data_IF_208735019791
#
_entry.id   IF_208735019791
#
_cell.length_a   1.000
_cell.length_b   1.000
_cell.length_c   1.000
_cell.angle_alpha   90.00
_cell.angle_beta   90.00
_cell.angle_gamma   90.00
#
_symmetry.space_group_name_H-M   'P 1'
#
loop_
_entity.id
_entity.type
_entity.pdbx_description
1 polymer ?
#
# COMPACT_ATOMS: atom_id res chain seq x y z
N UNK A 1 11.53 7.07 -5.41
CA UNK A 1 11.47 7.73 -6.93
C UNK A 1 10.33 6.40 -7.36
N UNK A 2 9.03 7.46 -8.15
CA UNK A 2 8.59 6.77 -8.67
C UNK A 2 8.62 7.45 -10.75
N UNK A 3 8.89 6.83 -11.86
CA UNK A 3 8.79 6.83 -12.68
C UNK A 3 8.17 6.69 -13.60
N UNK A 4 7.51 7.45 -14.41
CA UNK A 4 6.00 6.54 -15.92
C UNK A 4 6.59 7.55 -17.13
N UNK A 5 6.80 6.47 -17.91
CA UNK A 5 7.50 7.08 -19.59
C UNK A 5 6.08 6.63 -20.32
N UNK A 6 5.95 7.46 -21.55
CA UNK A 6 4.87 7.39 -22.22
C UNK A 6 3.83 6.32 -22.45
N UNK A 7 3.29 7.14 -20.87
CA UNK A 7 1.81 5.89 -20.21
C UNK A 7 1.14 6.11 -21.05
N UNK A 8 0.56 4.99 -21.91
CA UNK A 8 -1.39 5.04 -22.20
C UNK A 8 -1.89 4.15 -21.55
N UNK A 9 -3.22 4.49 -22.05
CA UNK A 9 -4.73 3.56 -21.68
C UNK A 9 -5.57 4.18 -22.63
N UNK A 10 -6.10 3.20 -23.41
CA UNK A 10 -7.56 2.99 -23.96
C UNK A 10 -8.45 2.85 -23.12
N UNK A 11 -9.80 3.15 -23.44
CA UNK A 11 -11.25 1.84 -23.46
C UNK A 11 -11.94 1.84 -24.20
N UNK A 12 -11.66 0.57 -25.08
CA UNK A 12 -12.40 0.21 -26.25
C UNK A 12 -11.43 1.60 -27.43
N UNK A 13 -12.45 2.23 -27.94
CA UNK A 13 -11.49 3.43 -29.03
C UNK A 13 -11.52 4.76 -28.20
N UNK A 14 -11.57 5.40 -27.18
CA UNK A 14 -11.28 6.52 -26.02
C UNK A 14 -9.99 6.15 -25.57
N UNK A 15 -9.00 7.05 -25.41
CA UNK A 15 -7.76 7.55 -25.45
C UNK A 15 -8.02 8.15 -23.82
N UNK A 16 -7.98 7.70 -23.18
CA UNK A 16 -7.61 8.59 -22.00
C UNK A 16 -6.15 8.60 -21.31
N UNK A 17 -5.05 8.04 -21.03
CA UNK A 17 -3.38 8.77 -21.22
C UNK A 17 -3.50 8.37 -22.22
N UNK A 18 -2.51 9.66 -23.10
CA UNK A 18 -1.87 9.82 -23.91
C UNK A 18 -0.31 10.35 -24.05
N UNK A 19 0.18 9.25 -23.34
CA UNK A 19 1.72 9.35 -23.59
C UNK A 19 2.44 9.91 -22.48
N UNK A 20 2.09 9.71 -21.09
CA UNK A 20 1.95 10.69 -19.86
C UNK A 20 3.07 10.26 -19.45
N UNK A 21 4.29 11.42 -19.14
CA UNK A 21 5.43 11.37 -18.32
C UNK A 21 5.43 12.13 -16.93
N UNK A 22 6.03 11.35 -16.04
CA UNK A 22 6.12 11.72 -14.61
C UNK A 22 7.06 11.61 -13.72
N UNK A 23 7.49 12.16 -13.10
CA UNK A 23 9.01 11.57 -12.08
C UNK A 23 8.43 12.05 -10.71
N UNK A 24 8.23 11.64 -10.16
CA UNK A 24 7.92 11.85 -8.44
C UNK A 24 9.58 11.31 -7.52
N UNK A 25 10.42 12.00 -6.56
CA UNK A 25 11.14 11.39 -6.28
C UNK A 25 10.81 11.30 -4.69
N UNK A 26 11.85 10.89 -3.90
CA UNK A 26 11.68 10.58 -2.41
C UNK A 26 11.19 11.64 -1.68
N UNK A 27 10.29 11.74 -0.93
CA UNK A 27 10.13 12.55 -0.32
C UNK A 27 8.86 13.85 -0.71
N UNK A 28 8.93 13.72 -2.33
CA UNK A 28 8.12 14.86 -2.96
C UNK A 28 6.03 14.53 -2.36
N UNK A 29 5.82 15.16 -2.49
CA UNK A 29 4.20 15.22 -2.64
C UNK A 29 3.72 15.90 -3.98
N UNK A 30 2.53 15.12 -4.68
CA UNK A 30 2.69 15.62 -6.44
C UNK A 30 0.64 15.56 -6.04
N UNK A 31 0.18 16.77 -6.23
CA UNK A 31 -1.15 17.12 -6.48
C UNK A 31 -1.80 16.66 -7.66
N UNK A 32 -2.53 16.02 -8.53
CA UNK A 32 -2.90 15.88 -10.14
C UNK A 32 -4.33 16.63 -9.59
N UNK A 33 -4.63 17.26 -10.86
CA UNK A 33 -5.64 18.34 -10.64
C UNK A 33 -6.02 18.14 -12.11
N UNK A 34 -7.48 18.17 -12.21
CA UNK A 34 -8.23 18.45 -13.69
C UNK A 34 -9.73 18.15 -13.13
N UNK A 35 -10.35 18.02 -14.57
CA UNK A 35 -11.97 18.05 -14.07
C UNK A 35 -12.20 16.80 -14.23
N UNK A 36 -13.27 16.50 -13.54
CA UNK A 36 -13.85 15.16 -13.48
C UNK A 36 -13.82 14.18 -15.03
N UNK A 37 -13.49 12.66 -14.97
CA UNK A 37 -13.38 12.01 -16.19
C UNK A 37 -11.92 12.81 -16.68
N UNK A 38 -11.27 13.41 -16.28
CA UNK A 38 -9.44 13.86 -17.00
C UNK A 38 -8.61 12.28 -17.01
N UNK A 39 -8.89 11.36 -16.27
CA UNK A 39 -8.25 10.26 -16.38
C UNK A 39 -6.89 10.17 -15.06
N UNK A 40 -7.11 10.90 -13.77
CA UNK A 40 -6.80 11.02 -12.88
C UNK A 40 -6.55 10.17 -12.12
N UNK A 41 -7.61 9.16 -11.85
CA UNK A 41 -7.74 8.06 -10.69
C UNK A 41 -7.35 6.68 -12.05
N UNK A 42 -7.49 6.79 -13.00
CA UNK A 42 -6.89 6.51 -14.24
C UNK A 42 -5.15 6.00 -14.45
N UNK A 43 -4.75 7.28 -14.25
CA UNK A 43 -3.41 7.75 -13.94
C UNK A 43 -2.63 6.64 -12.99
N UNK A 44 -3.76 7.02 -11.46
CA UNK A 44 -3.32 6.63 -10.25
C UNK A 44 -3.28 5.13 -10.39
N UNK A 45 -4.27 4.17 -11.11
CA UNK A 45 -4.44 3.03 -10.83
C UNK A 45 -3.39 2.44 -12.07
N UNK A 46 -3.31 3.05 -12.67
CA UNK A 46 -1.86 2.76 -13.65
C UNK A 46 -0.83 2.39 -13.18
N UNK A 47 -0.22 3.29 -12.45
CA UNK A 47 1.03 3.32 -11.54
C UNK A 47 1.33 1.99 -10.38
N UNK A 48 0.58 0.76 -10.28
CA UNK A 48 0.23 0.03 -9.59
C UNK A 48 0.06 -1.25 -10.28
N UNK A 49 -0.79 -1.11 -11.33
CA UNK A 49 -1.52 -1.95 -12.54
C UNK A 49 -2.59 -2.46 -11.87
N UNK A 50 -3.30 -1.66 -10.91
CA UNK A 50 -4.46 -1.89 -10.45
C UNK A 50 -6.06 -1.55 -12.12
N UNK A 51 -5.21 -0.81 -12.85
CA UNK A 51 -5.50 -0.55 -14.33
C UNK A 51 -4.61 -0.78 -15.00
N UNK A 52 -4.00 -1.81 -16.44
CA UNK A 52 -3.35 -2.03 -16.92
C UNK A 52 -3.19 -0.91 -18.29
N UNK A 53 -1.80 -0.55 -17.87
CA UNK A 53 -1.82 0.77 -19.36
C UNK A 53 -1.60 -0.29 -20.36
N UNK A 54 -1.86 0.44 -21.79
CA UNK A 54 -1.60 -0.24 -22.95
C UNK A 54 -0.27 0.19 -23.29
N UNK A 55 0.61 0.80 -22.95
CA UNK A 55 1.91 0.81 -23.57
C UNK A 55 2.70 2.01 -22.44
N UNK A 56 3.98 1.95 -22.29
CA UNK A 56 5.03 2.55 -21.42
C UNK A 56 5.64 1.72 -20.69
N UNK A 57 6.30 2.80 -19.72
CA UNK A 57 7.34 1.63 -18.52
C UNK A 57 6.64 2.52 -17.30
N UNK A 58 6.77 1.73 -16.18
CA UNK A 58 6.39 2.21 -15.24
C UNK A 58 7.74 2.08 -14.29
N UNK A 59 8.43 2.68 -13.50
CA UNK A 59 8.92 2.90 -12.88
C UNK A 59 9.29 3.01 -11.17
N UNK A 60 9.71 1.82 -10.28
CA UNK A 60 9.39 2.07 -9.00
C UNK A 60 10.75 2.32 -8.03
N UNK A 61 11.26 3.03 -7.55
CA UNK A 61 13.16 2.48 -7.18
C UNK A 61 13.86 2.11 -8.12
N UNK A 62 14.41 1.10 -8.08
CA UNK A 62 15.32 0.35 -8.75
C UNK A 62 14.28 -1.28 -9.82
N UNK A 63 13.04 -1.18 -9.47
CA UNK A 63 12.61 -1.58 -10.59
C UNK A 63 11.30 -0.83 -11.71
N UNK A 64 11.50 -1.96 -12.82
CA UNK A 64 10.52 -1.32 -13.64
C UNK A 64 9.91 -2.05 -14.48
N UNK A 65 9.17 -1.84 -15.13
CA UNK A 65 8.07 -2.61 -15.69
C UNK A 65 7.71 -1.96 -17.22
N UNK A 66 7.84 -2.94 -18.42
CA UNK A 66 7.36 -2.55 -19.44
C UNK A 66 5.32 -2.39 -19.52
N UNK A 67 4.86 -1.73 -19.39
CA UNK A 67 3.53 -2.04 -19.90
C UNK A 67 2.68 -2.94 -20.53
N UNK A 68 3.32 -3.00 -21.99
CA UNK A 68 2.79 -3.82 -23.01
C UNK A 68 2.93 -4.98 -22.92
N UNK A 69 3.77 -5.80 -22.15
CA UNK A 69 3.88 -7.71 -21.72
C UNK A 69 4.27 -7.66 -20.61
N UNK A 70 3.25 -7.18 -19.41
CA UNK A 70 4.00 -7.58 -18.09
C UNK A 70 3.76 -9.02 -17.63
N UNK A 71 4.85 -9.22 -16.70
CA UNK A 71 4.40 -10.76 -16.46
C UNK A 71 3.82 -10.54 -15.17
N UNK A 72 2.81 -11.51 -14.51
CA UNK A 72 2.24 -11.57 -13.48
C UNK A 72 3.43 -11.01 -12.18
N UNK A 73 4.36 -11.84 -12.39
CA UNK A 73 5.71 -11.68 -11.45
C UNK A 73 6.09 -9.89 -11.09
N UNK A 74 5.94 -9.52 -12.31
CA UNK A 74 6.46 -8.13 -12.21
C UNK A 74 5.92 -7.27 -11.77
N UNK A 75 3.92 -7.35 -11.97
CA UNK A 75 2.81 -6.73 -11.20
C UNK A 75 2.82 -7.17 -9.67
N UNK A 76 3.09 -7.88 -9.01
CA UNK A 76 3.19 -8.39 -8.15
C UNK A 76 4.84 -7.60 -7.26
N UNK A 77 5.66 -7.73 -8.08
CA UNK A 77 6.83 -6.81 -7.65
C UNK A 77 6.38 -5.34 -7.13
N UNK A 78 5.78 -5.01 -8.37
CA UNK A 78 5.52 -3.30 -8.52
C UNK A 78 4.37 -3.15 -7.41
N UNK A 79 3.52 -3.75 -7.56
CA UNK A 79 3.17 -3.55 -6.09
C UNK A 79 2.59 -3.70 -4.25
N UNK A 80 4.03 -4.73 -4.33
CA UNK A 80 4.31 -4.84 -3.01
C UNK A 80 5.26 -3.20 -3.05
N UNK A 81 5.85 -2.55 -3.97
CA UNK A 81 6.56 -1.61 -3.70
C UNK A 81 5.65 -0.09 -3.66
N UNK A 82 4.82 -0.12 -3.90
CA UNK A 82 3.22 0.72 -3.78
C UNK A 82 2.46 0.50 -2.94
N UNK A 83 1.81 1.50 -2.39
CA UNK A 83 0.41 1.50 -1.56
C UNK A 83 -0.45 2.35 -1.69
N UNK A 84 -1.40 2.11 -2.42
CA UNK A 84 -2.86 2.88 -2.94
C UNK A 84 -3.82 3.22 -2.12
N UNK A 85 -4.34 4.43 -1.83
CA UNK A 85 -5.38 4.60 -0.80
C UNK A 85 -6.44 4.89 -2.08
N UNK A 86 -7.58 4.26 -1.90
CA UNK A 86 -8.63 4.27 -2.47
C UNK A 86 -10.21 5.47 -1.49
N UNK A 87 -10.75 6.33 -2.36
CA UNK A 87 -11.78 6.85 -1.75
C UNK A 87 -12.86 6.37 -0.72
N UNK A 88 -13.10 5.26 -1.29
CA UNK A 88 -13.91 4.76 -0.38
C UNK A 88 -12.93 4.08 0.90
N UNK A 89 -13.68 3.53 2.09
CA UNK A 89 -12.91 3.17 3.22
C UNK A 89 -11.76 1.48 3.08
N UNK A 90 -13.01 0.76 2.31
CA UNK A 90 -12.91 -0.15 2.00
C UNK A 90 -12.61 -1.04 2.95
N UNK A 91 -12.80 -1.00 4.39
CA UNK A 91 -12.54 -1.59 5.58
C UNK A 91 -13.41 -2.85 5.67
N UNK A 92 -12.64 -4.18 5.61
CA UNK A 92 -14.04 -5.38 5.96
C UNK A 92 -14.93 -5.40 7.07
N UNK A 93 -15.99 -5.16 7.00
CA UNK A 93 -17.00 -4.61 7.55
C UNK A 93 -17.11 -6.51 8.71
N UNK A 94 -16.67 -7.16 8.68
CA UNK A 94 -17.07 -7.96 9.63
C UNK A 94 -15.60 -8.28 10.21
N UNK A 95 -14.90 -7.78 9.77
CA UNK A 95 -13.32 -7.40 10.92
C UNK A 95 -13.58 -6.51 12.06
N UNK A 96 -12.90 -6.57 13.24
CA UNK A 96 -12.24 -5.33 13.85
C UNK A 96 -11.55 -4.29 13.12
N UNK A 97 -11.01 -2.97 13.76
CA UNK A 97 -10.40 -1.94 13.45
C UNK A 97 -9.20 -2.53 13.37
N UNK A 98 -8.44 -3.80 14.33
CA UNK A 98 -7.04 -4.22 14.75
C UNK A 98 -7.09 -5.16 13.56
N UNK A 99 -8.13 -6.06 13.56
CA UNK A 99 -7.69 -7.17 12.27
C UNK A 99 -8.05 -6.60 10.83
N UNK A 100 -8.54 -5.06 10.96
CA UNK A 100 -8.36 -4.88 9.25
C UNK A 100 -7.14 -4.01 8.96
N UNK A 101 -6.14 -4.07 9.92
CA UNK A 101 -5.13 -3.50 10.77
C UNK A 101 -3.90 -4.61 9.94
N UNK A 102 -4.23 -5.43 10.71
CA UNK A 102 -3.40 -7.25 10.38
C UNK A 102 -3.89 -7.47 9.06
N UNK A 103 -4.64 -7.27 8.48
CA UNK A 103 -4.85 -8.39 7.34
C UNK A 103 -3.68 -8.24 6.00
N UNK A 104 -3.35 -7.13 6.13
CA UNK A 104 -2.33 -7.01 5.16
C UNK A 104 -0.91 -7.49 5.50
N UNK A 105 -0.53 -7.79 7.10
CA UNK A 105 0.65 -8.25 7.30
C UNK A 105 0.72 -9.95 7.65
N UNK A 106 -0.67 -10.22 7.76
CA UNK A 106 -1.04 -11.70 8.07
C UNK A 106 -1.01 -12.32 6.39
N UNK A 107 -2.11 -12.20 5.71
CA UNK A 107 -1.83 -12.45 4.50
C UNK A 107 -1.16 -11.79 3.44
N UNK A 108 -0.87 -10.72 3.20
CA UNK A 108 0.14 -10.56 1.97
C UNK A 108 1.80 -11.07 2.47
N UNK A 109 2.05 -10.73 3.50
CA UNK A 109 3.21 -10.59 4.43
C UNK A 109 3.81 -11.75 4.89
N UNK A 110 2.93 -12.77 4.83
CA UNK A 110 2.83 -13.48 5.70
C UNK A 110 3.68 -13.46 7.41
N UNK A 111 3.45 -12.17 7.92
CA UNK A 111 3.63 -12.18 9.29
C UNK A 111 2.95 -13.26 10.16
N UNK A 112 3.86 -13.87 11.11
CA UNK A 112 3.29 -14.62 12.21
C UNK A 112 2.27 -13.44 13.14
N UNK A 113 0.51 -13.83 13.38
CA UNK A 113 -0.04 -13.33 13.92
C UNK A 113 0.28 -12.53 15.49
N UNK A 114 0.87 -13.11 16.17
CA UNK A 114 1.38 -12.81 17.48
C UNK A 114 2.05 -10.91 17.09
N UNK A 115 3.33 -11.55 16.37
CA UNK A 115 3.89 -9.92 15.79
C UNK A 115 2.88 -9.48 14.93
N UNK A 116 1.91 -9.73 14.35
CA UNK A 116 1.08 -8.59 13.34
C UNK A 116 0.21 -7.94 14.47
N UNK A 117 0.18 -8.57 15.26
CA UNK A 117 -1.35 -7.42 16.52
C UNK A 117 -0.47 -6.84 16.70
N UNK A 118 0.81 -7.07 17.69
CA UNK A 118 1.65 -5.74 17.86
C UNK A 118 2.38 -4.63 17.51
N UNK A 119 2.59 -5.13 16.25
CA UNK A 119 3.01 -4.01 15.24
C UNK A 119 1.81 -3.30 14.76
N UNK A 120 0.61 -3.27 15.13
CA UNK A 120 -1.10 -2.93 14.71
C UNK A 120 -1.50 -2.44 15.25
N UNK A 121 -1.36 -2.70 17.46
CA UNK A 121 -1.09 -1.82 18.06
C UNK A 121 -0.63 -0.60 17.86
N UNK A 122 0.57 -0.46 17.86
CA UNK A 122 1.92 0.19 17.79
C UNK A 122 1.18 1.28 16.89
N UNK A 123 0.72 1.06 15.16
CA UNK A 123 0.07 1.83 14.66
C UNK A 123 -1.19 2.19 14.64
N UNK A 124 -2.36 1.55 15.11
CA UNK A 124 -3.21 2.47 16.34
C UNK A 124 -3.26 2.99 17.01
N UNK A 125 -1.74 3.38 18.35
CA UNK A 125 -1.47 3.94 19.07
C UNK A 125 -1.58 5.31 18.33
N UNK A 126 -0.25 5.14 17.55
CA UNK A 126 0.34 6.60 16.79
C UNK A 126 -1.01 6.91 15.88
N UNK A 127 -1.89 6.39 15.57
CA UNK A 127 -3.33 7.60 14.97
C UNK A 127 -4.17 7.59 15.77
N UNK A 128 -3.94 7.69 17.20
CA UNK A 128 -4.91 7.96 17.75
C UNK A 128 -6.31 6.49 17.92
N UNK A 129 -6.38 5.54 17.53
CA UNK A 129 -7.21 4.23 17.30
C UNK A 129 -7.09 3.16 18.52
N UNK A 130 -6.27 3.10 18.94
CA UNK A 130 -5.92 2.49 19.91
C UNK A 130 -7.07 1.68 20.73
N UNK A 131 -8.22 2.71 21.38
CA UNK A 131 -9.36 2.96 22.49
C UNK A 131 -10.33 2.03 21.29
N UNK A 132 -10.11 1.74 20.10
CA UNK A 132 -11.01 1.64 18.98
C UNK A 132 -10.81 0.30 18.17
N UNK A 133 -9.38 -0.60 18.90
CA UNK A 133 -8.74 -1.50 18.13
C UNK A 133 -10.00 -3.04 18.05
N UNK A 134 -10.68 -3.39 19.10
CA UNK A 134 -12.03 -4.13 18.66
C UNK A 134 -13.36 -3.43 18.33
N UNK A 135 -13.30 -2.10 18.11
CA UNK A 135 -14.58 -1.84 17.36
C UNK A 135 -14.76 -2.25 15.95
N UNK A 136 -15.99 -2.39 15.44
CA UNK A 136 -16.01 -2.69 13.67
C UNK A 136 -16.31 -1.06 13.35
N UNK A 137 -16.09 -1.14 11.76
CA UNK A 137 -16.36 -0.32 11.04
C UNK A 137 -17.31 0.81 10.99
N UNK A 138 -18.39 -0.11 11.36
CA UNK A 138 -20.45 0.45 11.47
C UNK A 138 -20.20 1.63 12.59
N UNK A 139 -19.20 0.96 13.78
CA UNK A 139 -19.11 1.59 15.47
C UNK A 139 -17.85 2.94 15.68
N UNK A 140 -17.28 3.52 13.91
CA UNK A 140 -16.54 4.62 13.85
C UNK A 140 -17.05 5.77 13.12
N UNK A 141 -16.53 6.44 13.90
CA UNK A 141 -17.08 7.68 12.84
C UNK A 141 -16.09 7.85 11.03
N UNK A 142 -17.11 8.55 9.85
CA UNK A 142 -16.59 9.09 8.94
C UNK A 142 -14.88 8.96 8.92
N UNK A 143 -14.31 9.86 9.94
CA UNK A 143 -13.01 10.47 9.88
C UNK A 143 -12.01 9.27 10.88
N UNK A 144 -12.31 8.61 11.64
CA UNK A 144 -12.22 7.43 12.28
C UNK A 144 -11.83 6.16 11.36
N UNK A 145 -12.77 6.02 10.37
CA UNK A 145 -12.78 5.18 9.22
C UNK A 145 -11.62 5.64 8.20
N UNK A 146 -11.34 6.63 7.88
CA UNK A 146 -10.54 7.07 6.91
C UNK A 146 -8.93 6.66 7.73
N UNK A 147 -8.69 7.02 8.93
CA UNK A 147 -7.93 6.77 9.64
C UNK A 147 -7.24 4.89 9.88
N UNK A 148 -8.07 4.03 10.57
CA UNK A 148 -8.13 3.29 10.35
C UNK A 148 -7.51 2.27 8.49
N UNK A 149 -7.87 2.88 7.63
CA UNK A 149 -7.67 2.51 6.70
C UNK A 149 -6.46 3.25 6.04
N UNK A 150 -5.86 3.78 6.68
CA UNK A 150 -4.50 4.33 6.49
C UNK A 150 -3.35 2.99 7.48
N UNK A 151 -3.60 2.67 8.13
CA UNK A 151 -2.89 1.87 9.13
C UNK A 151 -2.27 0.80 8.48
N UNK A 152 -2.92 -0.16 7.91
CA UNK A 152 -1.77 -1.02 7.05
C UNK A 152 -1.24 -0.59 6.33
N UNK A 153 -0.72 0.83 6.14
CA UNK A 153 0.63 1.08 5.37
C UNK A 153 1.57 1.80 6.30
N UNK A 154 0.78 1.91 7.53
CA UNK A 154 2.01 2.55 8.34
C UNK A 154 2.71 1.38 8.46
N UNK A 155 2.22 -0.10 8.82
CA UNK A 155 2.69 -0.84 9.47
C UNK A 155 3.37 -2.05 8.82
N UNK A 156 3.35 -1.47 6.90
CA UNK A 156 4.04 -2.12 5.98
C UNK A 156 5.48 -0.95 5.69
N UNK A 157 6.33 -1.02 6.84
CA UNK A 157 7.85 -0.48 5.98
C UNK A 157 7.82 -1.52 5.19
N UNK A 158 8.73 -0.52 3.90
CA UNK A 158 9.55 -1.33 3.25
C UNK A 158 10.43 -2.18 3.56
N UNK A 159 10.94 -3.79 3.61
CA UNK A 159 11.70 -4.24 4.32
C UNK A 159 12.94 -3.84 3.70
N UNK A 160 14.04 -3.14 4.69
CA UNK A 160 14.85 -2.44 4.39
C UNK A 160 16.10 -3.41 4.97
N UNK A 161 15.18 -3.92 6.08
CA UNK A 161 16.40 -4.98 6.88
C UNK A 161 15.82 -6.19 7.00
N UNK A 162 16.82 -7.59 6.87
CA UNK A 162 16.22 -8.64 7.72
C UNK A 162 16.66 -8.73 9.38
N UNK A 163 15.84 -8.72 9.99
CA UNK A 163 15.40 -9.49 11.26
C UNK A 163 17.04 -10.31 11.22
N UNK A 164 17.72 -10.19 11.76
CA UNK A 164 18.70 -11.35 12.31
C UNK A 164 18.52 -12.18 13.28
N UNK A 165 18.13 -13.04 12.91
CA UNK A 165 17.68 -14.21 14.05
C UNK A 165 18.50 -14.14 15.22
N UNK A 166 19.38 -13.40 15.89
CA UNK A 166 20.53 -13.73 16.75
C UNK A 166 20.14 -12.88 18.61
N UNK A 167 19.08 -12.36 18.27
CA UNK A 167 18.80 -11.07 19.79
C UNK A 167 17.60 -12.15 20.66
N UNK A 168 17.15 -13.42 20.27
CA UNK A 168 16.48 -13.60 20.80
C UNK A 168 17.26 -15.48 21.50
N UNK A 169 18.01 -14.97 22.34
CA UNK A 169 18.74 -16.30 23.29
C UNK A 169 20.04 -15.72 24.51
N UNK A 170 20.02 -15.62 25.30
CA UNK A 170 20.87 -16.37 26.33
C UNK A 170 20.51 -15.26 27.62
N UNK A 171 19.64 -15.43 28.34
CA UNK A 171 19.70 -14.93 29.27
C UNK A 171 19.38 -16.35 30.38
N UNK A 172 20.73 -17.04 30.69
CA UNK A 172 20.81 -18.06 31.01
C UNK A 172 21.27 -17.65 32.14
N UNK A 173 20.86 -17.84 33.36
CA UNK A 173 21.75 -17.53 34.84
C UNK A 173 22.86 -18.70 35.23
N UNK A 174 23.76 -18.08 35.98
CA UNK A 174 24.77 -19.18 36.54
C UNK A 174 24.61 -18.05 37.86
N UNK A 175 24.49 -18.15 39.18
CA UNK A 175 24.67 -18.82 40.14
C UNK A 175 25.90 -19.29 40.50
N UNK A 176 26.16 -18.79 41.69
CA UNK A 176 27.58 -18.89 42.17
C UNK A 176 28.12 -18.34 43.34
#
# INVERSE_FOLDING_TARGET
>A
MIRLTNIRKSFGKQEVLRGIHLTVNKGDVVCILGPSGSGKTTLLRCINFLERPNDGEVAIGDYSVQCKHPSKKDILTLRRKTAMVFQHYNLFKHKTVLENVMEGLVVVQKVPKPFARQQSLQVLEKVGLLPKADAYPSELSGGQQQLGRHCPRLGAEPRGHPVRRTDLGAGSGAGG
#
